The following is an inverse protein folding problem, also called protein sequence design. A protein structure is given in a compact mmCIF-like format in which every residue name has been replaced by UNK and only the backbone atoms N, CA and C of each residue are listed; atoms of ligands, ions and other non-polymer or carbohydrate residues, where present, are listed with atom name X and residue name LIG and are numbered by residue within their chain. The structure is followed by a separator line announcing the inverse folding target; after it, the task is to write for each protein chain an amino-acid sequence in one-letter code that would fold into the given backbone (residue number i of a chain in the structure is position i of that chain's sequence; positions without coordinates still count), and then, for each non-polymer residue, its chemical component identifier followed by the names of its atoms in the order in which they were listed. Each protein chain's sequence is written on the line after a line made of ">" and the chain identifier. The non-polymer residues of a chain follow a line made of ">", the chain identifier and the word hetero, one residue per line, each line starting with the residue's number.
data_IF_920022080406
#
_entry.id   IF_920022080406
#
_cell.length_a   1.000
_cell.length_b   1.000
_cell.length_c   1.000
_cell.angle_alpha   90.00
_cell.angle_beta   90.00
_cell.angle_gamma   90.00
#
_symmetry.space_group_name_H-M   'P 1'
#
loop_
_entity.id
_entity.type
_entity.pdbx_description
1 polymer ?
#
# COMPACT_ATOMS: atom_id res chain seq x y z
N UNK A 1 18.71 -27.02 12.76
CA UNK A 1 19.06 -25.65 12.14
C UNK A 1 19.65 -25.91 10.86
N UNK A 2 20.11 -26.91 10.14
CA UNK A 2 21.11 -26.94 8.50
C UNK A 2 19.73 -26.84 8.35
N UNK A 3 18.60 -26.62 7.82
CA UNK A 3 17.82 -27.38 6.93
C UNK A 3 17.02 -25.81 7.02
N UNK A 4 16.97 -25.25 8.08
CA UNK A 4 16.46 -23.37 7.81
C UNK A 4 17.64 -22.73 7.00
N UNK A 5 18.64 -22.95 7.26
CA UNK A 5 19.85 -21.85 7.20
C UNK A 5 19.72 -22.17 5.59
N UNK A 6 19.72 -23.44 4.95
CA UNK A 6 20.14 -24.03 3.74
C UNK A 6 18.61 -23.14 2.60
N UNK A 7 17.35 -22.90 3.31
CA UNK A 7 16.25 -22.87 2.80
C UNK A 7 16.24 -21.20 2.90
N UNK A 8 16.82 -20.49 3.75
CA UNK A 8 16.96 -19.13 4.03
C UNK A 8 17.80 -18.27 3.65
N UNK A 9 19.14 -19.32 3.03
CA UNK A 9 20.27 -18.92 2.14
C UNK A 9 21.00 -17.74 3.31
N UNK A 10 21.33 -18.37 4.15
CA UNK A 10 21.65 -18.05 5.71
C UNK A 10 22.64 -18.36 6.41
N UNK A 11 24.15 -17.97 6.67
CA UNK A 11 24.83 -18.72 7.32
C UNK A 11 24.30 -18.73 8.65
N UNK A 12 24.94 -20.38 9.33
CA UNK A 12 25.21 -20.50 10.83
C UNK A 12 25.06 -19.30 11.60
N UNK A 13 26.25 -18.44 11.83
CA UNK A 13 26.18 -17.18 12.69
C UNK A 13 24.79 -16.20 12.46
N UNK A 14 24.58 -16.07 11.68
CA UNK A 14 23.26 -15.22 10.76
C UNK A 14 22.37 -15.92 11.88
N UNK A 15 21.79 -16.99 11.93
CA UNK A 15 20.87 -17.62 12.21
C UNK A 15 21.15 -17.48 14.04
N UNK A 16 22.17 -17.89 14.26
CA UNK A 16 22.50 -17.56 15.57
C UNK A 16 22.11 -16.10 16.60
N UNK A 17 22.29 -15.28 15.15
CA UNK A 17 21.92 -14.12 15.62
C UNK A 17 20.42 -13.85 15.76
N UNK A 18 19.85 -14.22 15.48
CA UNK A 18 18.66 -14.01 14.88
C UNK A 18 17.61 -14.79 16.31
N UNK A 19 18.49 -15.84 17.00
CA UNK A 19 17.66 -16.73 17.48
C UNK A 19 17.62 -15.96 18.82
N UNK A 20 18.79 -15.20 19.02
CA UNK A 20 19.32 -14.49 20.27
C UNK A 20 18.54 -13.05 19.77
N UNK A 21 18.16 -12.26 19.19
CA UNK A 21 17.44 -11.29 18.78
C UNK A 21 18.28 -10.13 18.71
N UNK A 22 19.22 -10.48 18.07
CA UNK A 22 20.34 -9.08 17.75
C UNK A 22 19.47 -8.21 17.10
N UNK A 23 19.74 -6.64 17.88
CA UNK A 23 19.33 -5.84 16.71
C UNK A 23 20.57 -5.45 15.86
N UNK A 24 21.23 -6.02 15.79
CA UNK A 24 22.28 -5.80 14.16
C UNK A 24 21.98 -6.12 13.29
N UNK A 25 20.97 -7.39 13.16
CA UNK A 25 20.27 -7.78 12.08
C UNK A 25 19.24 -7.39 11.18
N UNK A 26 19.67 -6.91 10.03
CA UNK A 26 18.84 -6.30 8.93
C UNK A 26 17.21 -7.01 9.53
N UNK A 27 15.93 -6.41 9.64
CA UNK A 27 14.99 -7.27 9.53
C UNK A 27 14.13 -7.76 8.14
N UNK A 28 15.14 -7.46 7.21
CA UNK A 28 14.85 -8.26 6.17
C UNK A 28 15.20 -10.03 6.19
N UNK A 29 16.40 -10.36 7.34
CA UNK A 29 16.36 -11.78 7.47
C UNK A 29 15.61 -12.33 8.37
N UNK A 30 15.18 -11.45 9.46
CA UNK A 30 13.83 -12.27 10.29
C UNK A 30 13.26 -12.49 9.53
N UNK A 31 12.13 -11.42 8.25
CA UNK A 31 11.11 -11.99 7.88
C UNK A 31 11.70 -13.61 6.73
N UNK A 32 12.97 -13.48 6.17
CA UNK A 32 13.53 -14.24 5.37
C UNK A 32 12.99 -15.55 6.30
N UNK A 33 13.72 -15.91 7.38
CA UNK A 33 13.58 -16.93 8.28
C UNK A 33 12.28 -17.60 8.91
N UNK A 34 11.49 -16.33 8.94
CA UNK A 34 9.59 -16.54 9.51
C UNK A 34 9.00 -16.92 8.08
N UNK A 35 9.50 -16.70 6.41
CA UNK A 35 8.87 -16.83 5.54
C UNK A 35 8.81 -18.57 4.98
N UNK A 36 10.57 -19.23 5.89
CA UNK A 36 10.43 -20.55 5.44
C UNK A 36 10.18 -21.30 6.67
N UNK A 37 9.41 -20.98 7.50
CA UNK A 37 9.19 -21.45 8.79
C UNK A 37 7.43 -21.17 8.25
N UNK A 38 6.57 -20.53 7.12
CA UNK A 38 5.55 -20.59 6.98
C UNK A 38 4.84 -19.62 7.64
N UNK A 39 5.76 -18.69 8.69
CA UNK A 39 4.78 -17.84 10.03
C UNK A 39 5.40 -16.53 9.25
N UNK A 40 4.90 -16.17 8.14
CA UNK A 40 4.91 -14.46 7.50
C UNK A 40 3.78 -14.09 7.75
N UNK A 41 2.61 -14.96 7.39
CA UNK A 41 1.50 -14.43 7.94
C UNK A 41 1.18 -13.73 9.40
N UNK A 42 1.53 -13.99 10.31
CA UNK A 42 1.58 -13.89 11.59
C UNK A 42 2.08 -12.32 11.35
N UNK A 43 2.94 -11.83 10.93
CA UNK A 43 3.19 -10.71 11.04
C UNK A 43 2.09 -9.62 10.85
N UNK A 44 1.29 -9.96 9.62
CA UNK A 44 -0.04 -9.05 9.65
C UNK A 44 -0.76 -9.06 10.96
N UNK A 45 -0.73 -9.93 12.05
CA UNK A 45 -0.79 -9.82 13.43
C UNK A 45 -0.57 -9.02 13.96
N UNK A 46 0.74 -8.38 13.75
CA UNK A 46 1.35 -7.46 14.84
C UNK A 46 1.05 -6.16 13.98
N UNK A 47 0.70 -5.99 12.86
CA UNK A 47 0.30 -4.74 12.25
C UNK A 47 -1.43 -4.67 12.23
N UNK A 48 -2.16 -5.13 12.78
CA UNK A 48 -3.65 -5.18 12.47
C UNK A 48 -4.08 -4.11 13.43
N UNK A 49 -3.17 -3.75 14.93
CA UNK A 49 -3.72 -3.00 15.55
C UNK A 49 -2.50 -1.66 15.36
N UNK A 50 -2.06 -0.98 14.22
CA UNK A 50 -1.03 0.01 14.54
C UNK A 50 -2.02 1.36 13.80
N UNK A 51 -3.00 1.38 14.79
CA UNK A 51 -3.48 2.86 14.10
C UNK A 51 -2.90 3.81 14.66
N UNK A 52 -1.89 4.43 15.61
CA UNK A 52 -0.85 5.36 15.40
C UNK A 52 -0.17 5.35 14.28
N UNK A 53 1.03 4.56 13.91
CA UNK A 53 2.04 4.31 12.57
C UNK A 53 1.19 4.86 11.50
N UNK A 54 -0.20 4.41 11.10
CA UNK A 54 -0.92 4.26 10.25
C UNK A 54 -1.32 6.37 9.94
N UNK A 55 -1.59 6.73 11.13
CA UNK A 55 -1.91 8.44 11.23
C UNK A 55 -0.60 9.07 10.84
N UNK A 56 0.57 8.67 11.40
CA UNK A 56 2.10 9.28 11.50
C UNK A 56 2.17 9.00 9.80
N UNK A 57 2.47 7.52 9.25
CA UNK A 57 2.69 7.38 7.74
C UNK A 57 1.73 8.66 6.65
N UNK A 58 -0.07 8.51 7.13
CA UNK A 58 -0.38 9.66 6.52
C UNK A 58 0.05 11.01 6.54
N UNK A 59 0.30 11.40 7.60
CA UNK A 59 1.05 12.64 7.78
C UNK A 59 1.83 13.35 6.94
N UNK A 60 3.47 12.05 6.76
CA UNK A 60 3.92 12.10 6.23
C UNK A 60 3.90 12.21 4.65
N UNK A 61 2.76 11.53 4.00
CA UNK A 61 2.45 11.94 2.54
C UNK A 61 2.11 13.07 2.58
N UNK A 62 3.27 13.95 1.26
CA UNK A 62 3.10 15.03 0.56
C UNK A 62 1.75 15.36 -0.09
N UNK A 63 1.21 16.56 0.17
CA UNK A 63 -0.35 17.02 0.26
C UNK A 63 -0.36 16.84 -1.05
N UNK A 64 -0.80 15.62 -1.96
CA UNK A 64 -1.38 15.87 -3.73
C UNK A 64 -1.47 17.57 -4.10
N UNK A 65 -0.74 18.28 -5.14
CA UNK A 65 -1.22 19.44 -5.47
C UNK A 65 -1.97 19.60 -6.04
N UNK A 66 -3.46 19.52 -6.08
CA UNK A 66 -4.45 19.54 -6.90
C UNK A 66 -4.43 20.14 -7.89
N UNK A 67 -4.40 19.87 -9.50
CA UNK A 67 -4.83 20.21 -10.65
C UNK A 67 -5.63 21.76 -10.10
N UNK A 68 -5.24 22.97 -10.65
CA UNK A 68 -5.96 24.58 -10.56
C UNK A 68 -6.91 23.72 -11.41
N UNK A 69 -8.43 24.24 -11.04
CA UNK A 69 -9.48 24.19 -11.38
C UNK A 69 -9.79 25.48 -12.47
N UNK A 70 -9.90 24.14 -14.05
CA UNK A 70 -10.28 25.61 -15.13
C UNK A 70 -11.38 26.27 -15.01
N UNK A 71 -11.42 27.78 -14.48
CA UNK A 71 -12.72 28.37 -14.50
C UNK A 71 -13.41 28.20 -15.80
N UNK A 72 -14.24 27.74 -15.51
CA UNK A 72 -15.74 27.70 -16.63
C UNK A 72 -15.86 29.38 -17.05
N UNK A 73 -15.93 29.61 -18.39
CA UNK A 73 -16.05 31.11 -18.45
C UNK A 73 -17.38 31.29 -18.01
N UNK A 74 -17.69 32.60 -17.71
CA UNK A 74 -19.16 32.75 -17.55
C UNK A 74 -20.08 33.62 -18.85
N UNK A 75 -20.47 32.45 -19.44
CA UNK A 75 -20.82 33.80 -20.85
C UNK A 75 -21.16 32.61 -22.18
N UNK A 76 -22.89 31.91 -21.64
CA UNK A 76 -23.72 31.33 -22.88
C UNK A 76 -24.66 31.35 -21.74
N UNK A 77 -25.19 32.21 -21.92
CA UNK A 77 -26.24 33.18 -23.03
C UNK A 77 -27.59 32.35 -22.90
N UNK A 78 -28.84 32.71 -22.43
CA UNK A 78 -29.74 32.90 -22.48
C UNK A 78 -30.91 31.81 -23.77
N UNK A 79 -32.09 31.71 -23.92
CA UNK A 79 -32.83 31.11 -24.95
C UNK A 79 -32.71 29.68 -25.34
N UNK A 80 -33.45 29.28 -25.44
CA UNK A 80 -35.48 29.24 -25.50
C UNK A 80 -35.55 27.99 -24.72
N UNK A 81 -37.07 27.75 -24.98
CA UNK A 81 -37.65 26.53 -24.25
C UNK A 81 -38.60 26.32 -25.59
N UNK A 82 -38.65 25.75 -26.47
CA UNK A 82 -39.08 24.89 -27.65
C UNK A 82 -38.58 23.96 -28.78
N UNK A 83 -39.79 23.09 -28.64
CA UNK A 83 -39.87 22.55 -30.04
C UNK A 83 -39.50 21.21 -30.11
N UNK A 84 -40.45 20.28 -30.21
CA UNK A 84 -41.03 18.74 -30.48
C UNK A 84 -40.28 18.38 -31.56
N UNK A 85 -38.92 17.45 -31.78
CA UNK A 85 -39.47 16.97 -33.41
C UNK A 85 -39.03 15.33 -33.10
N UNK A 86 -39.40 14.05 -32.96
CA UNK A 86 -39.48 12.92 -33.48
C UNK A 86 -38.35 12.01 -33.36
N UNK A 87 -38.25 10.90 -31.90
CA UNK A 87 -37.20 10.36 -32.23
C UNK A 87 -38.34 8.96 -33.23
N UNK A 88 -37.80 8.39 -34.11
CA UNK A 88 -38.16 7.30 -35.09
C UNK A 88 -36.91 6.46 -35.04
N UNK A 89 -37.09 5.19 -34.25
CA UNK A 89 -36.49 4.15 -34.47
C UNK A 89 -36.14 3.63 -35.61
N UNK A 90 -35.29 3.41 -36.54
CA UNK A 90 -34.91 2.98 -37.55
C UNK A 90 -33.98 1.41 -37.12
N UNK A 91 -33.92 0.03 -37.88
CA UNK A 91 -34.36 -0.88 -37.37
C UNK A 91 -32.71 -1.84 -36.91
#
# INVERSE_FOLDING_TARGET
>A
MQTVCARANLSRPTLYKIETGDPSVAIGFYVQVLRVLGLLADLSLIAKEDALGRRLQDESLPQRRRAPRKKVPAGASDGEPGSSAIFSPQP
#
